data_IF_024041526979
#
_entry.id   IF_024041526979
#
_cell.length_a   1.000
_cell.length_b   1.000
_cell.length_c   1.000
_cell.angle_alpha   90.00
_cell.angle_beta   90.00
_cell.angle_gamma   90.00
#
_symmetry.space_group_name_H-M   'P 1'
#
loop_
_entity.id
_entity.type
_entity.pdbx_description
1 polymer ?
#
# COMPACT_ATOMS: atom_id res chain seq x y z
N UNK A 1 26.40 11.27 22.31
CA UNK A 1 25.50 10.09 22.66
C UNK A 1 24.26 10.77 21.66
N UNK A 2 23.57 12.18 21.94
CA UNK A 2 22.14 13.10 21.72
C UNK A 2 22.01 12.49 19.98
N UNK A 3 23.48 12.95 19.30
CA UNK A 3 23.08 12.70 17.92
C UNK A 3 22.49 11.21 17.45
N UNK A 4 23.43 10.36 17.97
CA UNK A 4 22.66 8.97 17.75
C UNK A 4 21.41 8.48 17.86
N UNK A 5 20.92 8.97 19.10
CA UNK A 5 20.02 8.76 19.73
C UNK A 5 18.39 9.25 18.85
N UNK A 6 19.05 10.81 18.48
CA UNK A 6 18.00 12.02 17.89
C UNK A 6 17.92 10.60 15.98
N UNK A 7 18.60 10.64 15.72
CA UNK A 7 18.99 9.79 14.34
C UNK A 7 17.78 8.70 14.40
N UNK A 8 18.37 7.79 15.49
CA UNK A 8 17.44 6.35 15.65
C UNK A 8 15.60 6.55 15.86
N UNK A 9 15.72 7.65 16.69
CA UNK A 9 14.73 8.18 16.99
C UNK A 9 13.61 8.64 15.05
N UNK A 10 14.43 9.20 14.44
CA UNK A 10 13.86 9.93 13.19
C UNK A 10 13.87 8.81 12.33
N UNK A 11 14.92 7.72 12.50
CA UNK A 11 14.57 6.71 11.47
C UNK A 11 13.69 5.98 11.96
N UNK A 12 12.68 5.29 13.14
CA UNK A 12 11.46 4.71 13.78
C UNK A 12 10.82 5.48 13.38
N UNK A 13 10.15 6.85 13.99
CA UNK A 13 9.82 7.92 13.45
C UNK A 13 9.01 7.61 11.69
N UNK A 14 9.94 7.98 10.83
CA UNK A 14 9.91 7.37 9.42
C UNK A 14 9.40 6.13 9.47
N UNK A 15 10.57 5.07 9.78
CA UNK A 15 9.69 3.92 9.62
C UNK A 15 8.61 3.46 9.94
N UNK A 16 7.54 4.32 11.10
CA UNK A 16 6.55 3.87 11.06
C UNK A 16 5.50 4.39 10.60
N UNK A 17 5.37 5.59 10.53
CA UNK A 17 4.56 7.16 10.13
C UNK A 17 4.22 6.96 8.56
N UNK A 18 5.14 6.49 8.15
CA UNK A 18 4.67 6.11 6.44
C UNK A 18 4.32 5.27 6.01
N UNK A 19 4.20 4.28 6.34
CA UNK A 19 3.02 3.09 6.33
C UNK A 19 1.85 3.33 6.96
N UNK A 20 1.50 4.20 7.98
CA UNK A 20 0.37 4.30 8.56
C UNK A 20 -0.21 5.28 7.57
N UNK A 21 0.67 6.55 7.36
CA UNK A 21 0.15 7.56 6.22
C UNK A 21 -0.52 7.18 5.13
N UNK A 22 0.73 5.59 4.55
CA UNK A 22 -0.10 5.14 3.20
C UNK A 22 -1.74 4.34 3.47
N UNK A 23 -1.19 4.21 4.56
CA UNK A 23 -2.81 3.31 4.87
C UNK A 23 -3.58 3.83 5.26
N UNK A 24 -3.81 5.25 5.76
CA UNK A 24 -4.88 6.00 6.49
C UNK A 24 -5.18 6.91 4.89
N UNK A 25 -4.42 7.38 4.29
CA UNK A 25 -4.62 7.67 2.55
C UNK A 25 -5.06 7.10 2.36
N UNK A 26 -5.38 5.69 1.75
CA UNK A 26 -5.73 4.72 1.26
C UNK A 26 -7.35 4.29 1.91
N UNK A 27 -7.30 4.21 2.95
CA UNK A 27 -8.86 4.18 3.76
C UNK A 27 -9.16 5.55 3.63
N UNK A 28 -9.04 6.78 3.40
CA UNK A 28 -9.88 7.54 3.06
C UNK A 28 -9.82 7.62 1.50
N UNK A 29 -9.86 6.97 1.00
CA UNK A 29 -10.05 7.21 -0.71
C UNK A 29 -9.57 7.61 -1.73
N UNK A 30 -7.98 8.40 -0.89
CA UNK A 30 -7.07 9.12 -1.69
C UNK A 30 -6.22 8.74 -2.59
N UNK A 31 -6.18 7.31 -2.72
CA UNK A 31 -5.66 6.83 -3.81
C UNK A 31 -4.09 7.16 -3.91
N UNK A 32 -2.99 6.78 -2.44
CA UNK A 32 -1.76 7.00 -2.75
C UNK A 32 -1.21 6.38 -3.66
N UNK A 33 -0.26 7.34 -4.34
CA UNK A 33 0.16 6.47 -5.78
C UNK A 33 1.92 5.97 -5.46
N UNK A 34 1.76 4.51 -5.89
CA UNK A 34 3.16 4.17 -6.01
C UNK A 34 4.19 4.90 -6.91
N UNK A 35 5.51 4.59 -6.72
CA UNK A 35 6.64 5.31 -8.01
C UNK A 35 6.45 4.31 -9.17
N UNK A 36 5.59 3.65 -9.75
CA UNK A 36 5.36 3.07 -10.96
C UNK A 36 3.93 3.47 -10.93
N UNK A 37 3.17 4.67 -10.81
CA UNK A 37 2.31 5.68 -10.84
C UNK A 37 0.99 4.53 -10.31
N UNK A 38 1.13 3.20 -10.14
CA UNK A 38 -0.35 2.65 -9.89
C UNK A 38 -0.62 2.83 -8.52
N UNK A 39 -2.37 3.38 -7.99
CA UNK A 39 -2.82 3.63 -7.22
C UNK A 39 -3.04 2.27 -6.33
N UNK A 40 -2.62 2.39 -4.67
CA UNK A 40 -3.48 1.94 -3.74
C UNK A 40 -4.61 2.47 -3.36
N UNK A 41 -5.61 2.02 -3.72
CA UNK A 41 -6.74 2.47 -4.16
C UNK A 41 -7.84 2.58 -2.54
N UNK A 42 -7.13 1.55 -2.03
CA UNK A 42 -7.74 0.84 -0.71
C UNK A 42 -7.19 0.09 -0.21
N UNK A 43 -8.28 -0.03 1.17
CA UNK A 43 -7.11 -0.99 2.17
C UNK A 43 -8.75 -1.68 2.59
N UNK A 44 -8.56 -3.21 2.93
CA UNK A 44 -9.67 -3.71 3.45
C UNK A 44 -9.40 -4.23 4.52
N UNK A 45 -8.88 -3.47 6.20
CA UNK A 45 -8.87 -4.42 7.30
C UNK A 45 -10.45 -4.62 7.65
N UNK A 46 -10.56 -5.92 8.02
CA UNK A 46 -12.08 -6.79 8.50
C UNK A 46 -13.03 -5.63 9.37
N UNK A 47 -12.54 -4.47 9.92
CA UNK A 47 -13.27 -3.13 10.43
C UNK A 47 -13.56 -2.61 9.57
N UNK A 48 -13.69 -2.67 8.30
CA UNK A 48 -14.17 -1.68 7.88
C UNK A 48 -14.89 -2.34 6.67
N UNK A 49 -15.55 -2.83 6.80
CA UNK A 49 -16.60 -3.62 5.19
C UNK A 49 -17.68 -2.93 4.77
N UNK A 50 -17.17 -2.11 3.16
CA UNK A 50 -18.00 -1.31 2.87
C UNK A 50 -17.54 -2.18 1.25
N UNK A 51 -18.37 -3.16 1.13
CA UNK A 51 -18.17 -4.01 0.16
C UNK A 51 -18.68 -3.48 -1.79
N UNK A 52 -17.55 -3.44 -2.53
CA UNK A 52 -17.69 -2.80 -3.26
C UNK A 52 -18.85 -3.78 -4.39
N UNK A 53 -19.69 -2.79 -4.56
CA UNK A 53 -20.68 -3.53 -5.53
C UNK A 53 -20.60 -2.47 -6.85
N UNK A 54 -20.12 -3.60 -7.79
CA UNK A 54 -20.02 -3.00 -9.56
C UNK A 54 -21.40 -3.28 -9.98
N UNK A 55 -22.28 -2.46 -10.70
CA UNK A 55 -23.09 -2.52 -11.23
C UNK A 55 -23.28 -1.20 -12.74
N UNK A 56 -22.76 -1.36 -13.47
CA UNK A 56 -22.92 -0.54 -14.46
C UNK A 56 -22.48 -0.86 -15.44
N UNK A 57 -22.56 -0.40 -17.04
CA UNK A 57 -22.18 -0.71 -18.50
C UNK A 57 -20.86 0.06 -18.50
N UNK A 58 -19.87 -1.45 -18.27
CA UNK A 58 -18.41 -1.00 -18.82
C UNK A 58 -17.85 -0.84 -20.16
N UNK A 59 -16.67 0.10 -19.63
CA UNK A 59 -15.57 0.10 -21.38
C UNK A 59 -15.24 -0.71 -21.88
N UNK A 60 -15.07 -1.31 -22.60
CA UNK A 60 -14.91 -2.77 -23.19
C UNK A 60 -13.42 -2.90 -23.19
N UNK A 61 -12.48 -1.79 -22.99
CA UNK A 61 -11.15 -2.18 -22.63
C UNK A 61 -10.78 -2.54 -20.93
N UNK A 62 -11.85 -2.24 -20.02
CA UNK A 62 -11.42 -2.61 -18.89
C UNK A 62 -11.83 -4.22 -18.93
N UNK A 63 -12.81 -4.92 -19.89
CA UNK A 63 -12.58 -6.25 -19.91
C UNK A 63 -11.60 -7.19 -20.16
N UNK A 64 -11.26 -6.70 -21.09
CA UNK A 64 -9.77 -7.42 -21.65
C UNK A 64 -8.48 -7.12 -20.65
N UNK A 65 -8.63 -5.70 -19.88
CA UNK A 65 -7.79 -5.86 -18.76
C UNK A 65 -7.88 -6.84 -17.78
N UNK A 66 -9.55 -6.69 -17.08
CA UNK A 66 -9.74 -7.70 -16.16
C UNK A 66 -9.60 -9.27 -16.64
N UNK A 67 -9.95 -10.03 -17.76
CA UNK A 67 -9.84 -11.07 -18.17
C UNK A 67 -8.09 -11.50 -18.02
N UNK A 68 -7.37 -10.38 -18.67
CA UNK A 68 -5.54 -10.69 -18.81
C UNK A 68 -5.28 -10.90 -16.85
N UNK A 69 -5.93 -10.14 -16.38
CA UNK A 69 -5.47 -9.78 -14.96
C UNK A 69 -5.82 -11.48 -13.88
N UNK A 70 -7.27 -11.62 -14.23
CA UNK A 70 -7.50 -13.14 -13.83
C UNK A 70 -6.54 -13.95 -14.42
N UNK A 71 -5.81 -14.08 -15.51
CA UNK A 71 -5.37 -14.66 -16.02
C UNK A 71 -3.59 -15.41 -15.52
N UNK A 72 -3.53 -13.96 -15.11
CA UNK A 72 -2.17 -14.02 -14.51
C UNK A 72 -2.19 -14.96 -13.22
N UNK A 73 -1.34 -15.32 -12.91
CA UNK A 73 -1.27 -15.99 -11.89
C UNK A 73 -0.09 -15.43 -10.75
N UNK A 74 -1.22 -14.83 -10.00
CA UNK A 74 -0.07 -13.82 -8.69
C UNK A 74 -0.35 -14.65 -7.00
N UNK A 75 0.39 -14.87 -6.08
CA UNK A 75 0.46 -15.33 -5.19
C UNK A 75 -0.64 -13.95 -4.23
N UNK A 76 -1.42 -14.63 -4.02
CA UNK A 76 -1.67 -13.56 -2.53
C UNK A 76 -3.04 -12.66 -3.50
N UNK A 77 -3.77 -13.17 -4.69
CA UNK A 77 -5.27 -12.23 -5.12
C UNK A 77 -6.02 -12.96 -4.33
N UNK A 78 -7.27 -12.22 -4.00
CA UNK A 78 -8.09 -12.37 -3.59
C UNK A 78 -8.87 -11.95 -4.40
N UNK A 79 -9.48 -10.99 -4.93
CA UNK A 79 -10.72 -10.51 -6.11
C UNK A 79 -9.94 -9.57 -7.34
N UNK A 80 -10.35 -9.37 -8.18
CA UNK A 80 -10.05 -8.74 -9.28
C UNK A 80 -11.18 -8.17 -9.80
N UNK A 81 -11.72 -7.24 -9.62
CA UNK A 81 -12.93 -6.52 -10.59
C UNK A 81 -13.05 -4.80 -10.70
N UNK A 82 -14.23 -4.26 -11.54
CA UNK A 82 -14.10 -3.43 -12.20
C UNK A 82 -14.89 -1.95 -11.08
N UNK A 83 -14.09 -0.86 -10.91
CA UNK A 83 -14.74 0.03 -10.27
C UNK A 83 -15.19 0.94 -11.05
N UNK A 84 -15.91 1.60 -10.04
CA UNK A 84 -17.13 3.07 -10.44
C UNK A 84 -15.99 4.24 -10.61
N UNK A 85 -14.84 3.98 -10.39
CA UNK A 85 -14.11 4.95 -10.67
C UNK A 85 -13.00 4.88 -11.90
N UNK A 86 -13.52 3.77 -12.73
CA UNK A 86 -12.69 3.56 -14.02
C UNK A 86 -11.59 2.73 -14.07
N UNK A 87 -11.09 2.14 -12.87
CA UNK A 87 -9.97 1.51 -12.64
C UNK A 87 -10.79 -0.25 -12.59
N UNK A 88 -9.67 -1.16 -12.94
CA UNK A 88 -9.64 -2.15 -12.37
C UNK A 88 -9.19 -2.30 -11.17
N UNK A 89 -9.88 -3.16 -9.90
CA UNK A 89 -9.39 -3.09 -8.78
C UNK A 89 -9.00 -4.39 -8.35
N UNK A 90 -7.52 -5.15 -7.96
CA UNK A 90 -7.21 -6.00 -7.76
C UNK A 90 -6.70 -6.19 -5.95
N UNK A 91 -7.22 -7.06 -5.76
CA UNK A 91 -7.69 -7.27 -4.37
C UNK A 91 -6.38 -8.22 -3.89
N UNK A 92 -5.49 -7.65 -3.02
CA UNK A 92 -3.70 -8.42 -2.76
C UNK A 92 -3.75 -8.90 -1.34
N UNK A 93 -3.75 -10.12 -0.25
CA UNK A 93 -3.20 -10.00 0.56
C UNK A 93 -1.98 -9.41 1.27
N UNK A 94 -1.06 -9.23 0.04
CA UNK A 94 0.46 -8.89 0.41
C UNK A 94 1.07 -7.62 -0.75
N UNK A 95 2.12 -7.10 -0.46
CA UNK A 95 2.05 -5.53 -1.62
C UNK A 95 4.02 -6.08 -1.63
N UNK A 96 4.04 -5.54 -2.83
CA UNK A 96 5.57 -6.09 -2.88
C UNK A 96 5.65 -4.73 -4.37
N UNK A 97 7.10 -4.26 -4.30
CA UNK A 97 7.29 -3.07 -5.22
C UNK A 97 7.03 -3.93 -6.40
N UNK A 98 7.84 -5.16 -6.37
CA UNK A 98 7.87 -5.84 -7.87
C UNK A 98 6.40 -5.94 -8.60
N UNK A 99 5.14 -6.46 -7.79
CA UNK A 99 3.79 -6.10 -8.50
C UNK A 99 3.01 -5.15 -8.19
N UNK A 100 4.05 -3.80 -8.04
CA UNK A 100 3.39 -2.36 -8.36
C UNK A 100 3.99 -1.95 -10.03
N UNK A 101 5.18 -2.66 -10.09
CA UNK A 101 6.04 -2.12 -11.10
C UNK A 101 5.66 -3.31 -12.18
N UNK A 102 5.17 -4.13 -12.14
CA UNK A 102 4.65 -5.06 -13.13
C UNK A 102 2.99 -4.65 -13.98
N UNK A 103 2.24 -4.06 -12.65
CA UNK A 103 1.05 -3.99 -12.97
C UNK A 103 1.39 -2.29 -14.04
N UNK A 104 1.85 -1.90 -13.45
CA UNK A 104 2.16 0.04 -13.94
C UNK A 104 2.58 -0.24 -15.10
N UNK A 105 3.51 -1.00 -15.70
CA UNK A 105 4.36 -1.52 -17.03
C UNK A 105 3.52 -2.36 -17.95
N UNK A 106 2.77 -3.18 -17.57
CA UNK A 106 2.44 -3.89 -18.38
C UNK A 106 0.67 -2.99 -18.67
N UNK A 107 -0.07 -2.62 -17.45
CA UNK A 107 -1.59 -1.95 -17.80
C UNK A 107 -1.29 -0.76 -17.77
N UNK A 108 -0.24 0.18 -17.55
CA UNK A 108 -0.36 1.42 -17.26
C UNK A 108 -0.53 2.10 -15.90
N UNK A 109 -0.14 2.84 -14.88
CA UNK A 109 -0.48 3.79 -13.73
C UNK A 109 -1.65 3.82 -13.82
N UNK A 110 -2.36 3.95 -14.65
CA UNK A 110 -4.43 4.72 -14.58
C UNK A 110 -5.19 3.87 -14.29
N UNK A 111 -4.84 2.10 -14.87
CA UNK A 111 -5.71 1.55 -15.46
C UNK A 111 -6.17 0.62 -14.33
N UNK A 112 -5.04 0.16 -13.18
CA UNK A 112 -5.33 -0.47 -12.24
C UNK A 112 -4.74 -0.07 -11.21
N UNK A 113 -5.81 -0.11 -9.91
CA UNK A 113 -5.82 0.01 -8.82
C UNK A 113 -5.44 -1.08 -8.06
N UNK A 114 -4.44 -0.97 -6.69
CA UNK A 114 -4.42 -1.96 -6.24
C UNK A 114 -5.62 -1.65 -4.50
N UNK A 115 -5.77 -2.85 -3.95
CA UNK A 115 -6.35 -2.63 -2.75
C UNK A 115 -6.02 -3.81 -1.73
N UNK A 116 -5.30 -3.53 -0.44
CA UNK A 116 -4.68 -4.20 0.76
C UNK A 116 -5.41 -5.03 1.41
N UNK A 117 -6.02 -6.29 1.37
CA UNK A 117 -6.55 -7.50 1.88
C UNK A 117 -5.96 -8.27 2.72
N UNK A 118 -5.05 -7.52 3.72
CA UNK A 118 -4.41 -8.99 4.28
C UNK A 118 -5.27 -10.02 5.17
N UNK A 119 -6.24 -9.83 5.45
CA UNK A 119 -7.16 -11.11 5.93
C UNK A 119 -8.04 -11.28 5.53
N UNK A 120 -7.91 -11.24 3.99
CA UNK A 120 -9.23 -11.87 3.42
C UNK A 120 -8.55 -13.08 2.40
N UNK A 121 -9.36 -14.71 2.69
CA UNK A 121 -8.69 -15.79 1.90
C UNK A 121 -8.51 -15.28 0.23
N UNK A 122 -7.64 -15.79 -0.20
CA UNK A 122 -7.04 -15.90 -1.54
C UNK A 122 -8.03 -16.35 -2.76
N UNK A 123 -8.09 -16.21 -3.55
CA UNK A 123 -9.17 -16.08 -4.62
C UNK A 123 -8.82 -17.78 -4.92
N UNK A 124 -7.60 -18.45 -5.00
CA UNK A 124 -7.14 -19.68 -5.28
C UNK A 124 -6.09 -20.15 -4.17
N UNK A 125 -7.19 -20.61 -3.23
CA UNK A 125 -6.07 -21.45 -1.54
C UNK A 125 -5.67 -22.87 -2.40
N UNK A 126 -5.00 -22.79 -3.29
CA UNK A 126 -4.17 -24.14 -3.90
C UNK A 126 -3.53 -24.49 -5.15
N UNK A 127 -3.98 -23.22 -6.15
CA UNK A 127 -3.84 -23.72 -7.61
C UNK A 127 -4.67 -24.79 -7.99
N UNK A 128 -5.16 -24.98 -9.42
CA UNK A 128 -5.30 -26.09 -9.80
C UNK A 128 -4.82 -27.38 -9.72
N UNK A 129 -3.64 -27.09 -9.37
CA UNK A 129 -2.95 -28.70 -9.56
C UNK A 129 -2.54 -28.92 -8.26
N UNK A 130 -3.42 -28.76 -7.19
CA UNK A 130 -3.17 -29.00 -5.81
C UNK A 130 -1.97 -29.47 -5.57
N UNK A 131 -0.88 -29.17 -5.74
CA UNK A 131 0.49 -29.30 -5.27
C UNK A 131 1.50 -27.91 -4.42
N UNK A 132 0.87 -26.57 -4.84
CA UNK A 132 1.37 -26.12 -3.58
C UNK A 132 1.29 -25.99 -2.19
N UNK A 133 2.31 -26.28 -1.48
CA UNK A 133 2.05 -26.05 0.34
C UNK A 133 1.39 -25.34 0.37
N UNK A 134 0.38 -25.43 1.58
CA UNK A 134 -0.36 -24.74 1.92
C UNK A 134 0.69 -23.34 2.76
N UNK A 135 0.58 -22.56 1.88
CA UNK A 135 1.04 -20.95 2.39
C UNK A 135 0.25 -20.76 3.68
N UNK A 136 0.95 -20.73 4.91
CA UNK A 136 0.83 -20.32 6.24
C UNK A 136 0.48 -18.50 5.84
N UNK A 137 -0.36 -17.98 7.18
CA UNK A 137 -1.34 -17.08 6.39
C UNK A 137 -0.09 -15.30 6.67
N UNK A 138 1.21 -16.15 7.77
CA UNK A 138 2.39 -15.14 7.59
C UNK A 138 2.77 -14.95 6.27
N UNK A 139 3.22 -16.12 5.59
CA UNK A 139 3.82 -16.02 4.15
C UNK A 139 2.34 -15.20 2.94
N UNK A 140 1.65 -15.53 3.47
CA UNK A 140 0.42 -15.20 2.15
C UNK A 140 0.36 -13.54 2.69
N UNK A 141 0.69 -13.05 3.77
CA UNK A 141 0.51 -11.51 4.35
C UNK A 141 1.93 -10.86 4.06
N UNK A 142 2.86 -11.47 3.75
CA UNK A 142 4.35 -11.07 3.67
C UNK A 142 4.63 -9.55 4.84
N UNK A 143 3.89 -9.60 6.16
CA UNK A 143 3.62 -8.15 6.76
C UNK A 143 5.23 -7.61 6.43
N UNK A 144 6.31 -8.07 6.67
CA UNK A 144 7.39 -6.90 6.38
C UNK A 144 7.89 -6.74 5.31
N UNK A 145 7.34 -7.60 4.08
CA UNK A 145 7.77 -6.80 2.70
C UNK A 145 6.53 -6.05 2.30
N UNK A 146 5.59 -6.00 3.05
CA UNK A 146 4.26 -5.05 2.79
C UNK A 146 4.55 -4.04 2.96
N UNK A 147 5.20 -3.44 4.45
CA UNK A 147 5.93 -2.94 5.24
C UNK A 147 6.77 -1.83 4.64
N UNK A 148 7.77 -3.09 4.15
CA UNK A 148 8.79 -2.30 3.34
C UNK A 148 8.23 -1.58 2.29
N UNK A 149 7.81 -1.88 1.54
CA UNK A 149 6.39 -1.42 0.71
C UNK A 149 6.18 -0.04 0.65
N UNK A 150 5.21 -0.73 1.81
CA UNK A 150 4.72 1.23 2.26
C UNK A 150 5.63 2.21 2.43
N UNK A 151 6.66 1.77 3.21
CA UNK A 151 7.91 2.92 3.72
C UNK A 151 8.40 3.14 2.05
N UNK A 152 8.92 2.51 1.58
CA UNK A 152 9.86 2.91 0.34
C UNK A 152 9.04 3.27 -0.80
N UNK A 153 7.96 2.90 -1.13
CA UNK A 153 6.94 2.54 -2.70
C UNK A 153 6.44 4.46 -3.04
N UNK A 154 6.00 4.74 -1.86
CA UNK A 154 5.10 5.88 -1.67
C UNK A 154 5.85 7.24 -1.47
N UNK A 155 6.57 7.94 -2.76
CA UNK A 155 6.99 9.05 -2.43
C UNK A 155 6.41 10.16 -1.70
N UNK A 156 5.18 10.20 -2.34
CA UNK A 156 4.39 11.72 -1.33
C UNK A 156 4.21 11.63 0.30
N UNK A 157 3.98 10.16 0.62
CA UNK A 157 3.94 9.99 1.77
C UNK A 157 5.16 10.32 2.78
N UNK A 158 6.25 9.34 2.09
CA UNK A 158 7.34 9.55 2.38
C UNK A 158 8.08 10.85 2.73
N UNK A 159 8.11 11.68 1.52
CA UNK A 159 8.06 13.18 1.67
C UNK A 159 7.61 14.02 2.33
N UNK A 160 6.31 13.70 2.97
CA UNK A 160 5.55 14.42 4.07
C UNK A 160 5.96 14.13 5.72
N UNK A 161 5.92 13.02 5.23
CA UNK A 161 6.77 12.30 6.60
C UNK A 161 8.03 12.81 7.14
N UNK A 162 8.96 13.14 6.36
CA UNK A 162 9.79 13.79 6.26
C UNK A 162 10.22 15.12 6.60
N UNK A 163 8.80 15.87 5.92
CA UNK A 163 8.82 17.14 6.00
C UNK A 163 8.22 17.48 7.35
N UNK A 164 7.27 17.14 7.87
CA UNK A 164 6.42 16.75 9.22
C UNK A 164 7.49 16.30 10.48
N UNK A 165 8.47 15.45 10.10
CA UNK A 165 9.88 15.32 11.08
C UNK A 165 10.85 16.80 11.31
N UNK A 166 11.05 17.13 10.18
CA UNK A 166 12.06 18.03 10.05
C UNK A 166 11.33 19.06 10.73
N UNK A 167 9.90 19.63 10.78
CA UNK A 167 9.44 20.72 11.46
C UNK A 167 9.25 20.27 12.77
N UNK A 168 9.14 18.75 13.12
CA UNK A 168 8.81 18.95 14.86
C UNK A 168 10.37 18.87 15.03
N UNK A 169 11.52 18.42 15.03
CA UNK A 169 12.93 18.60 15.20
C UNK A 169 13.30 20.56 15.45
N UNK A 170 12.90 20.75 14.30
CA UNK A 170 13.32 22.51 14.25
C UNK A 170 12.73 22.80 15.45
N UNK A 171 11.47 22.57 15.70
CA UNK A 171 10.44 23.30 16.81
C UNK A 171 11.25 22.31 18.20
N UNK A 172 12.09 21.51 18.29
CA UNK A 172 12.51 20.86 19.42
C UNK A 172 13.64 22.15 19.60
N UNK A 173 14.32 21.97 19.15
CA UNK A 173 15.64 23.10 18.94
C UNK A 173 15.32 24.08 19.16
N UNK A 174 14.37 24.82 18.66
CA UNK A 174 13.87 26.14 19.07
C UNK A 174 13.66 26.00 20.50
N UNK A 175 12.99 25.54 21.09
CA UNK A 175 12.42 25.62 22.39
C UNK A 175 13.83 24.89 23.31
N UNK A 176 14.48 24.15 23.01
CA UNK A 176 15.77 24.06 23.75
C UNK A 176 16.40 25.00 23.93
N UNK A 177 16.83 25.99 22.88
CA UNK A 177 17.50 27.12 22.71
C UNK A 177 17.13 27.97 23.67
N UNK A 178 15.43 28.26 23.48
CA UNK A 178 14.71 29.63 24.56
C UNK A 178 14.38 28.55 25.67
N UNK A 179 14.86 27.78 26.07
CA UNK A 179 15.33 27.02 27.65
C UNK A 179 16.54 27.31 28.42
N UNK A 180 17.49 27.17 27.21
CA UNK A 180 18.99 27.48 27.74
C UNK A 180 19.24 28.98 28.16
N UNK A 181 18.23 30.18 27.57
CA UNK A 181 18.62 31.15 27.63
C UNK A 181 18.02 32.08 28.79
N UNK A 182 17.05 30.94 29.91
CA UNK A 182 16.63 31.52 30.72
C UNK A 182 17.20 31.15 32.15
N UNK A 183 18.54 30.60 31.52
CA UNK A 183 19.50 29.97 32.78
C UNK A 183 20.63 30.39 32.96
#
# INVERSE_FOLDING_TARGET
MTRVRDAVITVVCVAALTPLLVLSTAAAGLSPRHWSGVPLSGVDLLVLAGGSTSSGSRPAVLDAVTDELITMEYGGWTAVYAGADGLVHVETTRLSSSLFRELGSRFGGDTVGLVYAPTTPPMFPGGPDGGHRVETTWQRTDPVGSWSTLLIGFPWQLGTVLLLTAIGWAFVVRRRRSAGARR
#
